data_IF_609962775397
#
_entry.id   IF_609962775397
#
_cell.length_a   1.000
_cell.length_b   1.000
_cell.length_c   1.000
_cell.angle_alpha   90.00
_cell.angle_beta   90.00
_cell.angle_gamma   90.00
#
_symmetry.space_group_name_H-M   'P 1'
#
loop_
_entity.id
_entity.type
_entity.pdbx_description
1 polymer ?
#
# COMPACT_ATOMS: atom_id res chain seq x y z
N UNK A 1 20.71 -30.35 9.09
CA UNK A 1 20.80 -29.49 8.28
C UNK A 1 18.77 -28.73 8.66
N UNK A 2 19.16 -28.09 9.63
CA UNK A 2 17.84 -26.88 9.80
C UNK A 2 17.52 -25.77 8.74
N UNK A 3 16.14 -26.80 7.67
CA UNK A 3 15.84 -25.57 6.74
C UNK A 3 15.83 -24.40 7.66
N UNK A 4 16.40 -23.49 6.96
CA UNK A 4 15.96 -22.10 7.17
C UNK A 4 14.20 -21.50 7.10
N UNK A 5 13.97 -21.19 8.61
CA UNK A 5 12.54 -20.62 8.43
C UNK A 5 12.13 -19.63 7.56
N UNK A 6 11.81 -19.32 6.35
CA UNK A 6 11.66 -18.28 5.92
C UNK A 6 10.44 -18.21 6.03
N UNK A 7 10.34 -16.84 7.10
CA UNK A 7 8.87 -16.48 7.29
C UNK A 7 8.17 -15.92 5.53
N UNK A 8 6.83 -16.23 5.32
CA UNK A 8 6.67 -16.14 4.24
C UNK A 8 7.08 -14.35 3.92
N UNK A 9 7.38 -14.19 3.00
CA UNK A 9 7.20 -12.79 2.18
C UNK A 9 6.28 -12.15 2.27
N UNK A 10 6.20 -10.92 2.74
CA UNK A 10 5.25 -10.37 3.27
C UNK A 10 5.11 -9.25 2.79
N UNK A 11 4.32 -8.88 1.13
CA UNK A 11 4.20 -8.28 0.52
C UNK A 11 3.18 -6.91 0.79
N UNK A 12 3.77 -6.17 0.61
CA UNK A 12 2.75 -4.63 0.87
C UNK A 12 2.71 -3.82 -0.65
N UNK A 13 1.25 -4.45 -1.39
CA UNK A 13 1.27 -2.93 -2.62
C UNK A 13 0.57 -1.81 -1.38
N UNK A 14 0.63 -0.90 -2.60
CA UNK A 14 0.09 0.71 -2.33
C UNK A 14 -0.16 1.31 -3.16
N UNK A 15 -1.30 2.38 -3.13
CA UNK A 15 -1.91 3.04 -4.34
C UNK A 15 -2.25 4.53 -3.61
N UNK A 16 -2.25 5.06 -4.39
CA UNK A 16 -2.70 6.53 -4.07
C UNK A 16 -3.47 6.95 -5.40
N UNK A 17 -4.45 7.72 -5.04
CA UNK A 17 -5.76 8.09 -6.44
C UNK A 17 -5.89 9.39 -6.46
N UNK A 18 -5.71 9.93 -7.64
CA UNK A 18 -6.09 11.78 -7.55
C UNK A 18 -7.43 11.44 -8.98
N UNK A 19 -7.56 12.78 -9.57
CA UNK A 19 -8.16 12.87 -10.33
C UNK A 19 -7.83 12.70 -11.64
N UNK A 20 -7.06 13.29 -12.22
CA UNK A 20 -6.18 12.69 -13.35
C UNK A 20 -5.13 11.63 -13.58
N UNK A 21 -4.55 11.53 -12.35
CA UNK A 21 -3.59 10.65 -12.14
C UNK A 21 -3.37 9.78 -10.68
N UNK A 22 -2.41 8.93 -10.98
CA UNK A 22 -2.41 7.83 -9.62
C UNK A 22 -0.97 7.04 -9.95
N UNK A 23 -0.69 6.83 -8.54
CA UNK A 23 0.57 6.19 -8.22
C UNK A 23 0.62 4.63 -7.68
N UNK A 24 1.19 3.88 -7.94
CA UNK A 24 1.11 2.28 -7.19
C UNK A 24 2.45 1.45 -7.37
N UNK A 25 2.34 0.95 -6.58
CA UNK A 25 3.81 -0.21 -6.32
C UNK A 25 3.63 -1.19 -5.09
N UNK A 26 4.74 -1.78 -5.34
CA UNK A 26 4.71 -3.30 -4.41
C UNK A 26 5.93 -3.09 -3.52
N UNK A 27 6.38 -3.44 -2.36
CA UNK A 27 7.06 -3.37 -1.50
C UNK A 27 7.41 -4.44 -0.51
N UNK A 28 8.39 -5.28 0.01
CA UNK A 28 8.09 -5.93 0.93
C UNK A 28 8.25 -5.26 2.55
N UNK A 29 8.31 -4.14 2.75
CA UNK A 29 8.30 -3.37 3.92
C UNK A 29 7.22 -2.39 3.63
N UNK A 30 6.30 -2.63 5.24
CA UNK A 30 5.07 -2.03 5.20
C UNK A 30 4.76 -0.57 5.65
N UNK A 31 6.52 -0.29 6.33
CA UNK A 31 6.33 1.37 6.42
C UNK A 31 6.69 2.13 4.88
N UNK A 32 7.47 1.34 4.28
CA UNK A 32 8.02 2.33 3.11
C UNK A 32 6.64 1.77 1.84
N UNK A 33 5.78 1.30 2.63
CA UNK A 33 4.82 1.12 1.59
C UNK A 33 3.14 2.58 2.16
N UNK A 34 3.51 3.13 3.69
CA UNK A 34 2.99 3.70 3.95
C UNK A 34 3.70 5.14 3.59
N UNK A 35 5.04 5.36 3.90
CA UNK A 35 5.49 6.22 3.38
C UNK A 35 5.08 6.62 1.94
N UNK A 36 5.61 5.88 0.87
CA UNK A 36 4.72 5.61 -0.44
C UNK A 36 3.46 6.28 -0.82
N UNK A 37 2.29 6.25 -0.09
CA UNK A 37 0.99 6.77 0.20
C UNK A 37 1.45 8.13 0.39
N UNK A 38 1.78 8.35 1.72
CA UNK A 38 1.85 9.65 2.34
C UNK A 38 3.06 10.74 1.70
N UNK A 39 3.49 10.80 -0.03
CA UNK A 39 4.37 11.29 -0.04
C UNK A 39 3.40 11.64 -1.51
N UNK A 40 2.67 10.14 -1.77
CA UNK A 40 2.01 10.53 -2.66
C UNK A 40 0.88 11.62 -2.57
N UNK A 41 -0.01 11.67 -1.52
CA UNK A 41 -0.67 12.72 -1.15
C UNK A 41 -0.67 13.61 -0.94
N UNK A 42 0.61 14.27 -0.89
CA UNK A 42 1.48 15.63 -0.73
C UNK A 42 1.43 16.16 -2.05
N UNK A 43 1.99 15.21 -2.89
CA UNK A 43 2.78 15.37 -4.40
C UNK A 43 1.36 15.72 -5.22
N UNK A 44 0.66 15.14 -5.04
CA UNK A 44 -0.73 14.71 -5.74
C UNK A 44 -2.06 15.65 -5.68
N UNK A 45 -2.95 16.47 -6.33
CA UNK A 45 -4.19 16.21 -5.94
C UNK A 45 -5.12 15.18 -5.64
N UNK A 46 -4.23 14.27 -5.15
CA UNK A 46 -4.63 12.73 -4.57
C UNK A 46 -5.77 12.88 -3.22
N UNK A 47 -6.97 12.55 -3.42
CA UNK A 47 -8.00 12.19 -2.45
C UNK A 47 -7.78 11.05 -1.42
N UNK A 48 -7.17 9.98 -1.90
CA UNK A 48 -7.03 8.70 -1.02
C UNK A 48 -5.93 8.28 -1.41
N UNK A 49 -5.59 7.04 -1.15
CA UNK A 49 -4.42 6.00 -0.72
C UNK A 49 -4.81 5.02 -0.12
N UNK A 50 -4.19 4.02 -0.07
CA UNK A 50 -4.33 2.74 0.96
C UNK A 50 -3.07 1.92 0.38
N UNK A 51 -3.19 0.73 1.72
CA UNK A 51 -1.85 -0.22 1.67
C UNK A 51 -3.03 -1.34 2.07
N UNK A 52 -2.25 -2.50 1.26
CA UNK A 52 -2.58 -3.54 1.34
C UNK A 52 -1.55 -4.70 1.40
N UNK A 53 -2.15 -5.79 2.38
CA UNK A 53 -1.15 -6.91 2.73
C UNK A 53 -0.96 -7.75 1.63
N UNK A 54 -0.39 -8.42 0.44
CA UNK A 54 -0.71 -8.76 -0.55
C UNK A 54 0.33 -10.15 -0.26
N UNK A 55 -0.47 -11.10 -1.17
CA UNK A 55 0.86 -12.69 -1.81
C UNK A 55 0.96 -12.48 -3.31
N UNK A 56 1.80 -13.01 -3.49
CA UNK A 56 1.71 -13.65 -4.91
C UNK A 56 0.74 -14.70 -5.13
N UNK A 57 0.05 -14.89 -6.13
CA UNK A 57 -0.83 -15.91 -6.60
C UNK A 57 0.08 -17.77 -7.06
N UNK A 58 -0.69 -18.22 -6.43
CA UNK A 58 0.27 -19.26 -6.26
C UNK A 58 -0.03 -20.20 -7.59
N UNK A 59 -0.70 -19.61 -8.54
CA UNK A 59 -1.03 -20.75 -9.92
C UNK A 59 0.12 -20.00 -10.85
N UNK A 60 1.08 -19.54 -10.15
CA UNK A 60 2.15 -18.97 -11.51
C UNK A 60 2.03 -17.62 -12.25
N UNK A 61 1.17 -17.12 -12.03
CA UNK A 61 0.51 -15.76 -12.51
C UNK A 61 1.32 -14.57 -11.94
N UNK A 62 1.30 -13.74 -12.46
CA UNK A 62 2.34 -12.29 -11.81
C UNK A 62 0.78 -11.35 -10.79
N UNK A 63 0.17 -12.10 -10.64
CA UNK A 63 -1.33 -11.82 -9.63
C UNK A 63 -0.61 -11.50 -8.23
N UNK A 64 -0.88 -10.35 -7.60
CA UNK A 64 -1.39 -10.32 -6.64
C UNK A 64 -2.37 -10.73 -5.56
N UNK A 65 -2.60 -11.57 -4.86
CA UNK A 65 -3.84 -11.65 -3.86
C UNK A 65 -3.85 -11.11 -2.82
N UNK A 66 -4.95 -10.14 -2.37
CA UNK A 66 -5.24 -9.22 -1.37
C UNK A 66 -5.35 -9.77 -0.60
N UNK A 67 -4.66 -10.03 0.98
CA UNK A 67 -4.69 -10.80 2.36
C UNK A 67 -5.83 -9.70 2.68
N UNK A 68 -5.20 -9.20 3.42
CA UNK A 68 -6.21 -7.54 4.10
C UNK A 68 -5.68 -6.08 3.92
N UNK A 69 -6.07 -5.58 3.96
CA UNK A 69 -6.05 -3.76 4.53
C UNK A 69 -5.17 -3.76 5.34
N UNK A 70 -4.02 -3.13 5.54
CA UNK A 70 -3.25 -2.46 6.62
C UNK A 70 -3.61 -0.83 6.84
N UNK A 71 -4.05 0.29 5.74
CA UNK A 71 -4.85 1.00 6.05
C UNK A 71 -5.39 2.07 5.05
N UNK A 72 -5.83 3.21 5.34
CA UNK A 72 -6.46 3.64 4.28
C UNK A 72 -6.70 5.43 4.60
N UNK A 73 -5.77 5.97 3.72
CA UNK A 73 -5.54 7.31 3.73
C UNK A 73 -6.14 7.97 3.76
N UNK A 74 -6.39 9.82 3.75
CA UNK A 74 -7.26 10.43 2.86
C UNK A 74 -6.67 11.87 3.42
N UNK A 75 -6.37 12.86 2.20
CA UNK A 75 -5.90 14.01 2.31
C UNK A 75 -7.44 14.70 2.41
N UNK A 76 -7.22 15.76 3.96
CA UNK A 76 -8.60 16.58 4.21
C UNK A 76 -8.71 17.49 3.64
N UNK A 77 -9.55 18.26 2.79
CA UNK A 77 -10.17 18.93 1.71
C UNK A 77 -9.69 20.17 2.78
N UNK A 78 -10.04 20.74 3.88
CA UNK A 78 -9.96 21.80 4.89
C UNK A 78 -8.61 21.81 5.29
N UNK A 79 -8.22 20.99 5.90
CA UNK A 79 -7.00 21.63 6.42
C UNK A 79 -5.40 20.49 5.46
N UNK A 80 -6.09 20.26 4.78
CA UNK A 80 -4.50 19.40 3.78
C UNK A 80 -3.91 18.22 4.21
N UNK A 81 -4.11 17.99 5.73
CA UNK A 81 -3.67 17.10 6.36
C UNK A 81 -4.35 15.34 5.78
N UNK A 82 -2.91 14.69 6.25
CA UNK A 82 -3.20 13.68 5.89
C UNK A 82 -3.64 12.33 6.99
N UNK A 83 -5.17 12.10 6.98
CA UNK A 83 -5.89 11.49 7.97
C UNK A 83 -5.59 9.45 7.74
N UNK A 84 -4.79 9.23 8.19
CA UNK A 84 -5.18 7.05 8.33
C UNK A 84 -6.17 7.02 8.90
N UNK A 85 -6.79 6.06 8.50
CA UNK A 85 -7.71 4.87 9.27
C UNK A 85 -6.94 3.38 9.18
N UNK A 86 -6.42 2.93 10.22
CA UNK A 86 -6.16 1.14 10.35
C UNK A 86 -7.43 0.81 10.77
N UNK A 87 -7.37 -0.55 10.22
CA UNK A 87 -8.37 -1.52 10.23
C UNK A 87 -7.31 -2.53 11.62
#
# INVERSE_FOLDING_TARGET
MRTPKTEPLRLYAWDVWGGDAGRAGVTDDRNAAIRHVHEGLRDLESRAGRVRHVVLAPDGTTAYIDLRTVGEARRDEATGSIIWRAE
#
